data_IF_017137337618
#
_entry.id   IF_017137337618
#
_cell.length_a   1.000
_cell.length_b   1.000
_cell.length_c   1.000
_cell.angle_alpha   90.00
_cell.angle_beta   90.00
_cell.angle_gamma   90.00
#
_symmetry.space_group_name_H-M   'P 1'
#
loop_
_entity.id
_entity.type
_entity.pdbx_description
1 polymer ?
#
# COMPACT_ATOMS: atom_id res chain seq x y z
N UNK A 1 4.18 -6.63 -2.17
CA UNK A 1 5.52 -6.61 -3.06
C UNK A 1 6.52 -5.67 -2.85
N UNK A 2 5.71 -4.40 -1.99
CA UNK A 2 6.64 -3.58 -1.56
C UNK A 2 7.63 -3.38 -0.48
N UNK A 3 6.34 -4.36 0.16
CA UNK A 3 7.63 -5.00 1.63
C UNK A 3 8.67 -5.33 1.48
N UNK A 4 9.58 -6.51 0.29
CA UNK A 4 10.43 -6.90 -0.12
C UNK A 4 11.69 -6.08 -0.47
N UNK A 5 11.47 -4.58 -0.44
CA UNK A 5 12.38 -3.48 -0.09
C UNK A 5 12.27 -2.54 0.43
N UNK A 6 13.75 -2.52 1.07
CA UNK A 6 13.99 -1.95 2.31
C UNK A 6 13.91 -0.18 2.45
N UNK A 7 13.51 0.27 1.10
CA UNK A 7 13.68 1.81 0.98
C UNK A 7 11.91 1.81 0.23
N UNK A 8 11.19 2.29 0.20
CA UNK A 8 10.35 2.12 -0.56
C UNK A 8 9.77 3.93 -1.34
N UNK A 9 10.43 4.66 -0.61
CA UNK A 9 11.15 5.82 -0.93
C UNK A 9 12.00 6.00 -2.42
N UNK A 10 12.89 5.25 -2.13
CA UNK A 10 13.95 4.99 -3.17
C UNK A 10 13.34 4.15 -4.38
N UNK A 11 12.84 3.38 -3.95
CA UNK A 11 11.95 1.98 -4.95
C UNK A 11 10.73 2.97 -5.73
N UNK A 12 10.09 4.05 -5.16
CA UNK A 12 8.90 5.11 -5.76
C UNK A 12 9.99 6.34 -6.58
N UNK A 13 10.93 6.48 -6.40
CA UNK A 13 11.55 7.25 -7.09
C UNK A 13 12.64 6.65 -8.36
N UNK A 14 13.03 5.92 -8.32
CA UNK A 14 13.51 4.47 -9.48
C UNK A 14 12.49 4.46 -10.72
N UNK A 15 11.13 3.55 -9.76
CA UNK A 15 10.16 3.15 -10.86
C UNK A 15 9.91 4.86 -11.18
N UNK A 16 9.80 6.05 -10.85
CA UNK A 16 9.93 7.56 -12.08
C UNK A 16 10.73 7.61 -12.74
N UNK A 17 11.82 7.03 -12.52
CA UNK A 17 12.82 7.42 -13.59
C UNK A 17 12.50 6.34 -14.80
N UNK A 18 11.30 5.54 -14.92
CA UNK A 18 11.39 4.39 -15.71
C UNK A 18 9.70 5.03 -16.52
N UNK A 19 8.78 6.03 -15.77
CA UNK A 19 7.92 5.95 -16.19
C UNK A 19 7.66 7.73 -16.94
N UNK A 20 6.90 8.13 -17.63
CA UNK A 20 6.58 8.94 -18.90
C UNK A 20 5.99 10.27 -17.67
N UNK A 21 6.27 11.20 -17.98
CA UNK A 21 5.30 12.24 -16.99
C UNK A 21 4.02 12.01 -17.36
N UNK A 22 3.12 12.32 -15.70
CA UNK A 22 1.78 11.90 -15.57
C UNK A 22 1.61 9.86 -15.62
N UNK A 23 2.76 9.56 -15.75
CA UNK A 23 2.93 7.38 -15.50
C UNK A 23 2.41 7.29 -14.20
N UNK A 24 1.73 6.64 -13.41
CA UNK A 24 1.04 6.09 -12.43
C UNK A 24 1.80 4.65 -11.87
N UNK A 25 2.03 5.14 -10.88
CA UNK A 25 2.39 3.41 -9.78
C UNK A 25 1.37 3.19 -8.98
N UNK A 26 0.73 2.16 -9.29
CA UNK A 26 -0.45 1.22 -8.41
C UNK A 26 0.14 0.75 -7.21
N UNK A 27 0.25 0.76 -5.70
CA UNK A 27 0.29 -0.20 -4.74
C UNK A 27 -0.66 -0.13 -4.28
N UNK A 28 -0.63 -1.87 -4.67
CA UNK A 28 -1.97 -2.65 -4.48
C UNK A 28 -1.49 -3.75 -3.09
N UNK A 29 -3.02 -3.90 -2.61
CA UNK A 29 -2.14 -5.18 -1.49
C UNK A 29 -1.30 -5.11 -0.68
N UNK A 30 -0.57 -4.10 -0.47
CA UNK A 30 0.29 -3.76 0.81
C UNK A 30 -0.46 -2.96 2.09
N UNK A 31 0.66 -3.75 2.54
CA UNK A 31 0.10 -2.98 4.32
C UNK A 31 1.12 -1.80 4.14
N UNK A 32 0.56 -0.85 4.56
CA UNK A 32 1.00 0.33 5.70
C UNK A 32 0.74 0.81 6.63
N UNK A 33 1.75 0.91 7.83
CA UNK A 33 1.25 0.88 8.95
C UNK A 33 1.61 2.83 9.78
N UNK A 34 1.41 2.91 10.59
CA UNK A 34 1.18 3.67 11.43
C UNK A 34 2.28 3.62 12.55
N UNK A 35 3.20 4.78 13.21
CA UNK A 35 4.20 4.56 14.11
C UNK A 35 4.06 3.91 15.43
N UNK A 36 1.96 3.79 15.94
CA UNK A 36 1.63 3.82 16.67
C UNK A 36 1.11 1.95 16.27
N UNK A 37 1.27 1.19 14.57
CA UNK A 37 0.95 -0.07 14.45
C UNK A 37 2.25 -0.77 14.34
N UNK A 38 2.80 -0.37 13.79
CA UNK A 38 4.18 -1.03 13.28
C UNK A 38 4.74 -2.29 14.22
N UNK A 39 5.03 -1.90 15.48
CA UNK A 39 5.16 -3.04 16.46
C UNK A 39 4.80 -4.05 16.29
N UNK A 40 3.55 -3.61 16.44
CA UNK A 40 2.24 -5.23 16.54
C UNK A 40 2.19 -5.69 14.87
N UNK A 41 2.87 -5.44 13.89
CA UNK A 41 2.50 -5.94 13.27
C UNK A 41 4.57 -6.76 12.98
N UNK A 42 5.21 -5.78 13.01
CA UNK A 42 6.38 -7.01 13.40
C UNK A 42 6.05 -7.93 13.94
N UNK A 43 5.69 -8.12 15.02
CA UNK A 43 5.23 -9.49 16.04
C UNK A 43 4.41 -10.36 14.93
N UNK A 44 4.04 -10.11 14.42
CA UNK A 44 2.49 -10.55 13.53
C UNK A 44 3.21 -11.19 12.54
N UNK A 45 3.95 -10.52 11.83
CA UNK A 45 4.96 -11.25 10.75
C UNK A 45 6.03 -12.33 11.20
N UNK A 46 6.88 -11.98 12.75
CA UNK A 46 8.03 -12.59 13.72
C UNK A 46 6.84 -14.28 13.57
N UNK A 47 5.66 -14.01 14.19
CA UNK A 47 5.00 -15.49 14.53
C UNK A 47 4.48 -15.81 13.10
N UNK A 48 4.30 -15.44 12.23
CA UNK A 48 3.96 -15.92 10.93
C UNK A 48 5.08 -17.06 10.22
N UNK A 49 6.19 -16.37 10.32
CA UNK A 49 6.82 -16.77 9.70
C UNK A 49 7.91 -18.23 10.37
N UNK A 50 7.69 -18.20 11.32
CA UNK A 50 7.67 -18.89 12.77
C UNK A 50 7.09 -19.79 12.49
N UNK A 51 5.43 -19.77 12.39
CA UNK A 51 5.25 -20.85 12.45
C UNK A 51 5.22 -21.71 10.90
N UNK A 52 5.19 -21.07 9.96
CA UNK A 52 5.76 -21.53 8.62
C UNK A 52 7.15 -22.42 8.32
N UNK A 53 7.35 -21.85 9.31
CA UNK A 53 8.89 -22.36 9.28
C UNK A 53 10.28 -21.95 8.29
N UNK A 54 9.59 -20.62 7.89
CA UNK A 54 10.83 -19.88 7.35
C UNK A 54 11.75 -18.49 7.87
N UNK A 55 11.70 -18.57 9.48
CA UNK A 55 12.22 -17.48 9.99
C UNK A 55 13.38 -16.48 9.24
N UNK A 56 14.22 -17.23 8.62
CA UNK A 56 15.01 -16.56 7.65
C UNK A 56 14.18 -15.57 6.68
N UNK A 57 13.10 -15.60 6.38
CA UNK A 57 12.48 -14.78 5.42
C UNK A 57 12.26 -13.16 6.44
N UNK A 58 12.33 -12.97 7.58
CA UNK A 58 11.97 -11.89 8.39
C UNK A 58 13.00 -10.50 7.92
N UNK A 59 14.26 -10.79 7.42
CA UNK A 59 14.88 -9.85 7.09
C UNK A 59 14.78 -9.09 5.79
N UNK A 60 13.67 -9.80 4.95
CA UNK A 60 13.42 -9.31 3.92
C UNK A 60 12.38 -8.77 3.91
N UNK A 61 11.33 -8.74 4.68
CA UNK A 61 10.01 -7.91 4.92
C UNK A 61 10.17 -6.87 5.54
N UNK A 62 9.87 -5.97 4.99
CA UNK A 62 10.25 -4.80 5.70
C UNK A 62 8.65 -3.86 5.84
N UNK A 63 8.14 -3.44 6.99
CA UNK A 63 7.05 -2.95 7.34
C UNK A 63 7.16 -1.08 7.12
N UNK A 64 6.95 -0.73 6.04
CA UNK A 64 6.74 0.32 5.51
C UNK A 64 5.51 1.30 6.18
N UNK A 65 6.26 2.46 6.77
CA UNK A 65 5.11 3.33 7.64
C UNK A 65 4.16 4.41 6.05
N UNK A 66 3.69 4.75 7.05
CA UNK A 66 2.19 5.40 5.62
C UNK A 66 3.08 6.65 5.56
N UNK A 67 3.77 7.10 6.34
CA UNK A 67 4.54 8.82 6.10
C UNK A 67 5.61 8.53 4.96
N UNK A 68 6.20 7.58 4.79
CA UNK A 68 7.12 6.98 4.10
C UNK A 68 6.38 8.04 2.33
N UNK A 69 5.14 7.85 2.29
CA UNK A 69 4.57 7.81 0.68
C UNK A 69 4.15 9.29 0.64
N UNK A 70 4.05 10.48 1.97
CA UNK A 70 3.66 11.75 2.29
C UNK A 70 4.02 12.49 0.92
N UNK A 71 5.19 12.32 0.36
CA UNK A 71 6.46 13.34 -0.46
C UNK A 71 5.88 13.22 -1.62
N UNK A 72 4.79 11.74 -1.95
CA UNK A 72 4.57 11.39 -3.43
C UNK A 72 3.30 11.82 -3.88
N UNK A 73 2.21 12.10 -2.43
CA UNK A 73 0.76 12.52 -2.72
C UNK A 73 -0.20 10.96 -2.76
N UNK A 74 -0.09 10.77 -2.47
CA UNK A 74 -0.67 9.19 -2.57
C UNK A 74 -2.67 9.34 -2.75
N UNK A 75 -2.71 8.87 -3.95
CA UNK A 75 -4.72 8.89 -4.04
C UNK A 75 -5.26 7.30 -3.74
N UNK A 76 -5.99 7.73 -2.72
CA UNK A 76 -6.85 6.42 -3.11
C UNK A 76 -7.11 6.00 -4.01
N UNK A 77 -6.87 4.63 -4.57
CA UNK A 77 -6.87 3.76 -5.90
C UNK A 77 -8.66 3.64 -6.06
N UNK A 78 -9.20 4.32 -7.18
CA UNK A 78 -10.56 3.90 -7.46
C UNK A 78 -10.75 3.64 -8.44
N UNK A 79 -11.06 2.97 -9.04
CA UNK A 79 -11.63 2.12 -10.50
C UNK A 79 -12.24 3.23 -11.39
N UNK A 80 -11.74 3.97 -11.80
CA UNK A 80 -11.92 4.88 -12.71
C UNK A 80 -13.11 5.00 -13.86
N UNK A 81 -14.60 5.01 -13.79
CA UNK A 81 -15.60 5.61 -14.40
C UNK A 81 -16.97 5.06 -13.94
N UNK A 82 -17.58 5.38 -13.04
CA UNK A 82 -18.64 5.37 -13.01
C UNK A 82 -19.99 6.73 -13.35
N UNK A 83 -20.77 6.27 -13.97
CA UNK A 83 -22.12 7.22 -13.55
C UNK A 83 -22.41 7.87 -12.93
N UNK A 84 -23.42 8.85 -12.89
CA UNK A 84 -23.95 9.69 -11.77
C UNK A 84 -24.87 8.71 -10.75
N UNK A 85 -25.04 7.40 -11.10
CA UNK A 85 -25.70 6.27 -10.45
C UNK A 85 -24.43 5.59 -10.12
N UNK A 86 -23.88 5.45 -10.66
CA UNK A 86 -22.44 4.72 -10.13
C UNK A 86 -22.21 5.54 -8.56
N UNK A 87 -22.31 6.73 -8.63
CA UNK A 87 -21.26 7.77 -7.39
C UNK A 87 -22.47 7.33 -6.14
N UNK A 88 -23.98 6.58 -6.58
CA UNK A 88 -24.47 6.58 -5.16
C UNK A 88 -24.50 5.02 -4.66
N UNK A 89 -24.09 4.53 -5.56
CA UNK A 89 -23.79 2.93 -5.62
C UNK A 89 -22.49 2.72 -4.70
N UNK A 90 -21.25 4.00 -5.23
CA UNK A 90 -20.25 3.78 -4.62
C UNK A 90 -20.10 4.48 -3.38
N UNK A 91 -21.10 5.61 -2.70
CA UNK A 91 -21.13 5.48 -1.51
C UNK A 91 -21.96 5.11 -0.79
N UNK A 92 -22.68 3.96 -1.12
CA UNK A 92 -22.93 2.69 -0.42
C UNK A 92 -21.75 1.65 -0.14
N UNK A 93 -21.00 1.54 -1.29
CA UNK A 93 -20.34 0.34 -1.39
C UNK A 93 -18.97 0.52 -0.64
N UNK A 94 -18.87 2.06 -0.45
CA UNK A 94 -17.10 2.26 0.42
C UNK A 94 -17.50 2.51 2.02
N UNK A 95 -19.04 2.90 1.84
CA UNK A 95 -19.14 2.33 3.57
C UNK A 95 -19.50 0.95 3.83
N UNK A 96 -19.52 0.12 2.94
CA UNK A 96 -19.19 -1.25 3.02
C UNK A 96 -17.58 -2.04 3.10
N UNK A 97 -17.23 -1.42 2.15
CA UNK A 97 -15.68 -1.46 1.70
C UNK A 97 -15.01 -1.16 2.51
N UNK A 98 -14.72 0.32 3.61
CA UNK A 98 -14.26 0.75 4.28
C UNK A 98 -14.12 0.00 5.92
N UNK A 99 -15.38 -1.06 6.05
CA UNK A 99 -15.64 -2.13 6.92
C UNK A 99 -14.17 -3.41 6.26
N UNK A 100 -13.97 -3.74 4.80
CA UNK A 100 -13.38 -5.09 4.61
C UNK A 100 -12.61 -5.43 3.74
N UNK A 101 -12.03 -4.13 3.08
CA UNK A 101 -10.44 -4.39 2.91
C UNK A 101 -9.52 -4.70 3.34
N UNK A 102 -9.17 -5.71 3.50
CA UNK A 102 -7.54 -6.05 4.50
C UNK A 102 -6.31 -5.07 4.05
N UNK A 103 -6.31 -4.52 2.94
CA UNK A 103 -5.34 -3.48 2.88
C UNK A 103 -5.42 -2.58 1.56
N UNK A 104 -5.24 -1.39 1.93
CA UNK A 104 -5.17 -0.18 1.37
C UNK A 104 -4.35 0.06 -0.21
N UNK A 105 -5.61 0.39 -1.37
CA UNK A 105 -4.71 1.04 -2.98
C UNK A 105 -4.24 2.23 -2.83
N UNK A 106 -3.21 2.37 -3.11
CA UNK A 106 -2.89 4.11 -3.26
C UNK A 106 -2.56 3.82 -5.08
N UNK A 107 -2.46 5.06 -5.32
CA UNK A 107 -1.84 5.09 -6.91
C UNK A 107 -1.39 6.75 -6.98
N UNK A 108 -0.09 6.15 -7.26
CA UNK A 108 1.25 7.92 -7.07
C UNK A 108 1.19 8.21 -9.02
N UNK A 109 1.01 9.36 -9.00
CA UNK A 109 1.33 9.87 -10.35
C UNK A 109 2.30 10.55 -10.21
N UNK A 110 3.35 10.13 -11.26
CA UNK A 110 4.06 11.09 -11.63
C UNK A 110 4.31 12.60 -11.73
N UNK A 111 4.85 13.37 -11.40
CA UNK A 111 4.39 14.72 -11.85
C UNK A 111 5.60 15.05 -13.77
#
# INVERSE_FOLDING_TARGET
AVQYFPDVRALIERLFELLEPGGQIHLLDSPFYTRATVAAARARTQAYYEQLGFPAMLPFYHHHLTSALSAFRPVPGHPEKTSRLGRWFRFWLDRWRRRAAAFPWYVITKP
#
